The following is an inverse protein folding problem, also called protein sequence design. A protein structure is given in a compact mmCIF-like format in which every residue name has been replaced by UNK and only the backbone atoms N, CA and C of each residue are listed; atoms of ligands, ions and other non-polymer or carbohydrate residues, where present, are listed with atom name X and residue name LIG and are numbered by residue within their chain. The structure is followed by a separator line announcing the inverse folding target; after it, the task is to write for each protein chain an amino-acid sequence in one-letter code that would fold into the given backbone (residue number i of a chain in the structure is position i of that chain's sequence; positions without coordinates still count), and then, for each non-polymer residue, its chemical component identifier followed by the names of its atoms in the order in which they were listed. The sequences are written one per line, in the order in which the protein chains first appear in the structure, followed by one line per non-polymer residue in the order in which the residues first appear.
data_IF_373497219151
#
_entry.id   IF_373497219151
#
_cell.length_a   1.000
_cell.length_b   1.000
_cell.length_c   1.000
_cell.angle_alpha   90.00
_cell.angle_beta   90.00
_cell.angle_gamma   90.00
#
_symmetry.space_group_name_H-M   'P 1'
#
loop_
_entity.id
_entity.type
_entity.pdbx_description
1 polymer ?
#
# COMPACT_ATOMS: atom_id res chain seq x y z
N UNK A 1 -19.08 7.23 49.24
CA UNK A 1 -17.58 7.71 48.17
C UNK A 1 -17.28 6.59 47.40
N UNK A 2 -17.13 5.33 48.00
CA UNK A 2 -16.96 4.11 47.82
C UNK A 2 -17.94 3.75 45.78
N UNK A 3 -18.86 3.69 46.26
CA UNK A 3 -20.19 3.84 45.71
C UNK A 3 -19.90 4.84 44.17
N UNK A 4 -19.48 6.07 44.37
CA UNK A 4 -19.51 6.60 43.47
C UNK A 4 -18.10 7.02 42.26
N UNK A 5 -16.83 6.19 43.15
CA UNK A 5 -15.56 5.83 42.59
C UNK A 5 -16.02 4.94 41.79
N UNK A 6 -16.48 3.91 42.24
CA UNK A 6 -16.89 2.40 41.48
C UNK A 6 -17.46 2.99 39.92
N UNK A 7 -18.66 3.49 39.97
CA UNK A 7 -19.47 4.19 38.72
C UNK A 7 -18.52 4.70 38.38
N UNK A 8 -17.96 5.89 38.78
CA UNK A 8 -16.92 6.68 37.73
C UNK A 8 -15.66 5.82 37.04
N UNK A 9 -15.48 4.81 37.60
CA UNK A 9 -14.25 4.00 36.92
C UNK A 9 -14.98 3.30 36.43
N UNK A 10 -16.34 2.44 35.97
CA UNK A 10 -17.00 1.59 35.19
C UNK A 10 -17.34 2.66 33.85
N UNK A 11 -17.89 3.52 34.03
CA UNK A 11 -18.30 4.71 33.23
C UNK A 11 -16.80 4.99 32.29
N UNK A 12 -15.37 5.42 33.03
CA UNK A 12 -14.45 5.76 32.00
C UNK A 12 -13.93 4.11 31.45
N UNK A 13 -13.89 3.22 32.00
CA UNK A 13 -13.90 1.58 30.93
C UNK A 13 -14.53 1.58 30.33
N UNK A 14 -16.08 1.77 30.67
CA UNK A 14 -17.33 1.82 29.48
C UNK A 14 -17.10 2.68 28.23
N UNK A 15 -15.98 3.93 28.34
CA UNK A 15 -16.08 4.89 27.40
C UNK A 15 -14.93 4.15 26.64
N UNK A 16 -13.52 3.98 27.16
CA UNK A 16 -12.55 3.75 26.40
C UNK A 16 -12.76 1.78 25.84
N UNK A 17 -13.87 1.30 26.15
CA UNK A 17 -13.90 0.22 24.88
C UNK A 17 -14.69 0.58 23.44
N UNK A 18 -15.39 2.08 23.64
CA UNK A 18 -15.99 2.44 22.07
C UNK A 18 -14.88 2.73 21.51
N UNK A 19 -13.62 2.80 21.91
CA UNK A 19 -12.13 3.38 20.99
C UNK A 19 -11.66 2.57 19.91
N UNK A 20 -12.40 1.11 20.39
CA UNK A 20 -11.36 -0.10 19.26
C UNK A 20 -12.58 -0.30 18.36
N UNK A 21 -13.22 0.04 17.76
CA UNK A 21 -14.09 -0.03 16.50
C UNK A 21 -13.40 -0.11 15.06
N UNK A 22 -12.37 -0.73 14.51
CA UNK A 22 -11.91 -0.67 13.14
C UNK A 22 -13.31 -0.98 12.43
N UNK A 23 -13.35 0.52 11.36
CA UNK A 23 -14.83 -0.16 10.84
C UNK A 23 -13.93 -0.56 9.51
N UNK A 24 -14.58 -1.96 8.59
CA UNK A 24 -14.27 -1.90 7.66
C UNK A 24 -15.52 -1.81 6.88
N UNK A 25 -14.59 -1.02 5.66
CA UNK A 25 -15.17 -0.07 4.63
C UNK A 25 -15.61 -1.10 2.71
N UNK A 26 -16.66 -1.20 2.68
CA UNK A 26 -17.03 -2.35 1.23
C UNK A 26 -16.07 -1.13 0.06
N UNK A 27 -15.47 -1.99 -1.05
CA UNK A 27 -14.85 -1.16 -2.02
C UNK A 27 -15.90 -1.41 -3.46
N UNK A 28 -16.19 -0.30 -3.60
CA UNK A 28 -17.37 -0.06 -4.97
C UNK A 28 -16.55 0.35 -6.09
N UNK A 29 -15.59 1.13 -5.81
CA UNK A 29 -15.01 1.58 -6.87
C UNK A 29 -13.38 1.34 -6.92
N UNK A 30 -12.37 1.33 -7.38
CA UNK A 30 -11.17 1.42 -8.03
C UNK A 30 -10.54 2.40 -8.14
N UNK A 31 -9.68 3.55 -8.22
CA UNK A 31 -9.44 4.50 -8.67
C UNK A 31 -7.62 4.48 -8.59
N UNK A 32 -6.94 4.58 -9.44
CA UNK A 32 -5.87 4.20 -10.21
C UNK A 32 -5.05 5.90 -10.41
N UNK A 33 -3.73 6.02 -10.17
CA UNK A 33 -3.14 7.00 -9.97
C UNK A 33 -1.80 7.04 -10.09
N UNK A 34 -1.17 7.84 -11.05
CA UNK A 34 0.75 8.00 -11.00
C UNK A 34 0.90 6.98 -11.99
N UNK A 35 0.46 5.62 -12.77
CA UNK A 35 1.10 5.05 -13.25
C UNK A 35 1.37 5.51 -14.64
N UNK A 36 2.66 4.97 -15.27
CA UNK A 36 2.37 5.46 -16.55
C UNK A 36 2.88 4.04 -17.61
N UNK A 37 3.52 3.33 -17.33
CA UNK A 37 4.09 2.23 -18.26
C UNK A 37 3.29 0.72 -17.50
N UNK A 38 2.60 0.93 -16.02
CA UNK A 38 1.86 0.06 -15.64
C UNK A 38 0.83 0.04 -16.20
N UNK A 39 0.11 -1.07 -16.29
CA UNK A 39 -1.93 -0.20 -16.61
C UNK A 39 -2.03 -1.07 -15.48
N UNK A 40 -3.55 0.04 -15.12
CA UNK A 40 -4.45 -0.03 -14.28
C UNK A 40 -4.78 -1.25 -13.64
N UNK A 41 -4.84 -2.72 -14.80
CA UNK A 41 -5.63 -3.94 -14.70
C UNK A 41 -4.14 -4.37 -13.60
N UNK A 42 -3.18 -4.12 -14.07
CA UNK A 42 -2.11 -4.67 -13.63
C UNK A 42 -2.00 -4.19 -12.28
N UNK A 43 -1.69 -3.54 -12.07
CA UNK A 43 -2.29 -2.79 -10.27
C UNK A 43 -3.10 -3.77 -9.75
N UNK A 44 -3.96 -3.43 -9.88
CA UNK A 44 -5.41 -4.17 -9.57
C UNK A 44 -5.14 -5.53 -9.03
N UNK A 45 -4.65 -6.68 -10.11
CA UNK A 45 -4.11 -8.04 -10.08
C UNK A 45 -2.79 -7.93 -8.43
N UNK A 46 -2.25 -7.15 -8.67
CA UNK A 46 -0.86 -7.21 -7.84
C UNK A 46 -1.17 -6.73 -6.39
N UNK A 47 -2.38 -6.12 -6.52
CA UNK A 47 -2.91 -5.21 -5.36
C UNK A 47 -3.40 -6.67 -4.72
N UNK A 48 -4.49 -7.11 -5.46
CA UNK A 48 -5.49 -8.52 -4.66
C UNK A 48 -6.42 -8.07 -4.20
N UNK A 49 -7.33 -7.17 -4.62
CA UNK A 49 -8.42 -6.42 -4.74
C UNK A 49 -9.37 -6.46 -5.61
N UNK A 50 -10.81 -6.47 -5.08
CA UNK A 50 -11.43 -7.20 -6.33
C UNK A 50 -12.74 -5.53 -5.39
N UNK A 51 -13.69 -5.96 -6.49
CA UNK A 51 -15.11 -4.89 -6.07
C UNK A 51 -16.01 -5.72 -5.21
N UNK A 52 -16.47 -4.65 -4.36
CA UNK A 52 -17.25 -5.64 -3.02
C UNK A 52 -16.36 -6.21 -1.86
N UNK A 53 -14.93 -6.21 -2.13
CA UNK A 53 -14.19 -6.70 -0.85
C UNK A 53 -14.40 -5.56 0.23
N UNK A 54 -14.25 -6.39 1.63
CA UNK A 54 -14.23 -5.64 2.87
C UNK A 54 -13.22 -5.39 3.70
N UNK A 55 -12.88 -4.23 3.23
CA UNK A 55 -11.44 -4.08 3.37
C UNK A 55 -11.40 -3.33 4.95
N UNK A 56 -10.23 -3.60 6.36
CA UNK A 56 -9.64 -2.62 6.94
C UNK A 56 -8.51 -2.09 7.23
N UNK A 57 -8.20 -1.61 8.10
CA UNK A 57 -6.89 -0.86 7.76
C UNK A 57 -5.45 -2.04 7.60
N UNK A 58 -5.64 -3.11 7.89
CA UNK A 58 -4.84 -4.30 8.22
C UNK A 58 -4.55 -4.82 6.32
N UNK A 59 -5.77 -4.73 5.87
CA UNK A 59 -5.91 -5.33 4.30
C UNK A 59 -5.50 -3.94 3.58
N UNK A 60 -5.44 -3.15 3.88
CA UNK A 60 -4.72 -1.67 2.83
C UNK A 60 -2.74 -1.67 3.15
N UNK A 61 -2.58 -2.09 4.40
CA UNK A 61 -1.47 -2.34 4.87
C UNK A 61 -0.89 -3.60 3.98
N UNK A 62 -1.71 -4.62 3.89
CA UNK A 62 -1.55 -5.83 3.16
C UNK A 62 -1.60 -5.52 1.41
N UNK A 63 -1.98 -4.61 0.86
CA UNK A 63 -2.04 -4.29 -0.26
C UNK A 63 -0.97 -3.16 -0.53
N UNK A 64 -0.23 -2.64 0.20
CA UNK A 64 0.66 -2.01 0.40
C UNK A 64 2.07 -2.81 -0.11
N UNK A 65 2.20 -3.30 1.08
CA UNK A 65 3.33 -4.89 0.89
C UNK A 65 3.26 -5.03 -0.23
N UNK A 66 2.05 -5.94 -0.82
CA UNK A 66 1.77 -6.47 -2.07
C UNK A 66 2.48 -5.98 -3.25
N UNK A 67 2.30 -4.50 -3.69
CA UNK A 67 2.42 -3.46 -4.31
C UNK A 67 4.23 -3.46 -4.29
N UNK A 68 4.59 -3.00 -2.83
CA UNK A 68 6.17 -2.60 -3.05
C UNK A 68 7.03 -4.21 -3.08
N UNK A 69 6.22 -5.19 -3.04
CA UNK A 69 7.24 -6.86 -3.10
C UNK A 69 7.16 -6.72 -4.73
N UNK A 70 6.57 -5.88 -5.61
CA UNK A 70 6.90 -6.31 -6.83
C UNK A 70 8.08 -5.65 -7.75
N UNK A 71 8.63 -4.70 -7.21
CA UNK A 71 9.80 -4.04 -7.11
C UNK A 71 9.62 -2.48 -8.50
N UNK A 72 8.46 -2.79 -8.89
CA UNK A 72 7.64 -2.30 -9.67
C UNK A 72 7.74 -0.18 -9.16
N UNK A 73 7.17 -0.04 -7.61
CA UNK A 73 7.00 1.49 -7.48
C UNK A 73 8.12 1.62 -6.16
N UNK A 74 8.10 3.14 -6.66
CA UNK A 74 9.09 3.64 -5.72
C UNK A 74 8.54 4.30 -4.53
N UNK A 75 6.98 4.64 -4.70
CA UNK A 75 5.86 5.20 -3.68
C UNK A 75 4.34 4.80 -4.10
N UNK A 76 4.21 4.04 -2.64
CA UNK A 76 2.33 3.55 -3.09
C UNK A 76 1.90 4.17 -1.51
N UNK A 77 1.14 5.10 -2.09
CA UNK A 77 -0.22 5.64 -0.84
C UNK A 77 -1.60 4.78 -1.69
N UNK A 78 -2.29 4.43 -0.32
CA UNK A 78 -3.97 3.62 0.09
C UNK A 78 -4.67 4.36 0.76
N UNK A 79 -5.56 4.92 0.00
CA UNK A 79 -6.78 4.98 1.55
C UNK A 79 -8.06 4.39 0.39
N UNK A 80 -9.23 4.51 1.32
CA UNK A 80 -10.00 3.68 1.40
C UNK A 80 -11.01 4.89 1.82
N UNK A 81 -12.04 5.47 1.18
CA UNK A 81 -13.35 6.76 1.55
C UNK A 81 -14.20 6.61 0.65
N UNK A 82 -15.39 6.45 1.92
CA UNK A 82 -16.57 6.81 0.80
C UNK A 82 -16.76 5.63 -0.47
N UNK A 83 -15.92 4.13 0.15
CA UNK A 83 -16.48 2.91 -0.94
C UNK A 83 -15.51 3.31 -1.97
N UNK A 84 -14.53 4.29 -1.98
CA UNK A 84 -13.51 4.24 -3.06
C UNK A 84 -12.02 4.11 -2.62
N UNK A 85 -11.26 2.77 -2.97
CA UNK A 85 -10.47 2.81 -2.78
C UNK A 85 -9.32 3.59 -3.82
N UNK A 86 -8.51 4.28 -3.37
CA UNK A 86 -7.38 5.26 -4.09
C UNK A 86 -5.85 4.50 -3.99
N UNK A 87 -5.68 4.33 -4.74
CA UNK A 87 -4.08 3.66 -4.95
C UNK A 87 -3.14 4.72 -5.79
N UNK A 88 -2.45 5.45 -4.97
CA UNK A 88 -1.52 6.52 -5.96
C UNK A 88 -0.34 5.71 -5.81
N UNK A 89 0.55 6.07 -6.98
CA UNK A 89 1.82 5.09 -6.90
C UNK A 89 2.51 5.89 -7.60
N UNK A 90 3.98 5.62 -7.53
CA UNK A 90 4.91 5.98 -8.22
C UNK A 90 5.70 5.21 -8.77
N UNK A 91 6.08 4.91 -10.11
CA UNK A 91 6.86 3.32 -11.10
C UNK A 91 8.31 4.02 -10.39
N UNK A 92 8.72 2.88 -10.64
CA UNK A 92 10.47 2.93 -10.11
C UNK A 92 11.50 3.22 -11.64
N UNK A 93 12.26 3.83 -11.83
CA UNK A 93 13.01 3.97 -13.37
C UNK A 93 13.44 2.32 -13.66
N UNK A 94 13.21 2.56 -14.74
CA UNK A 94 13.75 1.74 -15.16
C UNK A 94 15.09 2.22 -16.01
N UNK A 95 16.34 1.10 -15.36
CA UNK A 95 17.56 1.29 -16.75
C UNK A 95 17.74 0.22 -18.02
N UNK A 96 17.67 1.10 -18.66
CA UNK A 96 17.37 -0.07 -19.90
C UNK A 96 18.55 -0.05 -20.66
N UNK A 97 19.63 1.10 -20.61
CA UNK A 97 20.83 0.92 -21.15
C UNK A 97 21.70 1.57 -20.22
N UNK A 98 23.28 0.48 -20.13
CA UNK A 98 24.21 1.09 -19.35
C UNK A 98 25.04 1.24 -20.70
N UNK A 99 25.69 2.33 -20.58
CA UNK A 99 27.01 2.82 -21.51
C UNK A 99 27.95 3.04 -20.68
N UNK A 100 28.87 1.90 -20.84
CA UNK A 100 30.53 2.24 -20.15
C UNK A 100 31.46 2.21 -21.27
N UNK A 101 31.32 3.82 -20.62
CA UNK A 101 32.75 4.90 -21.46
C UNK A 101 33.80 4.91 -20.52
N UNK A 102 35.40 4.27 -21.60
CA UNK A 102 36.60 4.72 -20.96
C UNK A 102 37.11 3.55 -20.52
N UNK A 103 36.55 2.27 -20.25
CA UNK A 103 36.90 0.81 -20.32
C UNK A 103 37.68 0.40 -20.87
N UNK A 104 39.25 0.17 -21.49
CA UNK A 104 39.83 -0.46 -22.65
C UNK A 104 40.12 -2.20 -22.42
N UNK A 105 39.55 -2.51 -21.42
CA UNK A 105 39.55 -3.47 -21.40
C UNK A 105 38.41 -4.73 -21.31
N UNK A 106 38.64 -5.59 -22.45
CA UNK A 106 37.31 -6.29 -23.55
C UNK A 106 37.25 -7.01 -22.29
N UNK A 107 37.45 -7.99 -21.15
CA UNK A 107 37.40 -9.16 -20.51
C UNK A 107 36.69 -7.99 -19.30
N UNK A 108 37.29 -7.09 -18.96
CA UNK A 108 36.12 -6.31 -17.69
C UNK A 108 34.66 -5.30 -18.45
N UNK A 109 35.03 -5.39 -19.59
CA UNK A 109 33.72 -4.67 -20.15
C UNK A 109 32.65 -5.90 -20.32
N UNK A 110 33.15 -7.47 -20.50
CA UNK A 110 32.47 -8.30 -20.64
C UNK A 110 31.84 -9.03 -18.73
N UNK A 111 32.84 -8.18 -17.91
CA UNK A 111 31.88 -9.11 -16.65
C UNK A 111 31.10 -7.94 -15.89
N UNK A 112 31.21 -6.73 -16.82
CA UNK A 112 30.29 -5.66 -16.68
C UNK A 112 28.41 -5.97 -16.90
N UNK A 113 28.80 -6.61 -18.14
CA UNK A 113 27.61 -6.97 -18.75
C UNK A 113 26.82 -7.94 -18.32
N UNK A 114 27.45 -8.76 -17.22
CA UNK A 114 26.11 -9.97 -16.58
C UNK A 114 25.67 -9.48 -15.74
#
# INVERSE_FOLDING_TARGET
MLGIMFKIFCFTVLLFLRTLVSYAEDVKSIVIKGNERITKETIIVFSNVNINDNLNANDLNEITKNLYSTDFFSDVSIKLEKNILQIDVKENFLVQNILINGVKNKSLLEKLKE
#
